data_IF_714848765255
#
_entry.id   IF_714848765255
#
_cell.length_a   1.000
_cell.length_b   1.000
_cell.length_c   1.000
_cell.angle_alpha   90.00
_cell.angle_beta   90.00
_cell.angle_gamma   90.00
#
_symmetry.space_group_name_H-M   'P 1'
#
loop_
_entity.id
_entity.type
_entity.pdbx_description
1 polymer ?
#
# COMPACT_ATOMS: atom_id res chain seq x y z
N UNK A 1 -3.35 0.95 5.49
CA UNK A 1 -3.36 1.16 4.19
C UNK A 1 -4.21 0.02 4.54
N UNK A 2 -5.91 0.07 3.67
CA UNK A 2 -6.77 -1.25 3.72
C UNK A 2 -6.10 -2.37 2.68
N UNK A 3 -7.36 -3.27 3.13
CA UNK A 3 -6.89 -4.22 2.46
C UNK A 3 -7.33 -4.36 1.08
N UNK A 4 -7.02 -5.37 0.08
CA UNK A 4 -6.98 -5.04 -1.40
C UNK A 4 -8.72 -5.43 -1.65
N UNK A 5 -9.37 -5.82 -0.49
CA UNK A 5 -10.76 -5.98 -0.87
C UNK A 5 -12.01 -4.83 -0.92
N UNK A 6 -11.31 -4.16 0.03
CA UNK A 6 -11.91 -2.67 0.60
C UNK A 6 -11.61 -1.28 -0.74
N UNK A 7 -10.21 -1.55 -1.33
CA UNK A 7 -9.76 -0.66 -2.38
C UNK A 7 -10.56 -1.27 -3.62
N UNK A 8 -10.85 -2.80 -4.16
CA UNK A 8 -11.60 -3.50 -5.15
C UNK A 8 -12.74 -2.94 -4.96
N UNK A 9 -13.43 -3.07 -3.97
CA UNK A 9 -14.97 -2.27 -3.63
C UNK A 9 -15.47 -1.57 -3.74
N UNK A 10 -14.27 -0.39 -3.39
CA UNK A 10 -14.33 0.95 -4.01
C UNK A 10 -14.07 1.58 -5.29
N UNK A 11 -13.89 0.66 -6.02
CA UNK A 11 -13.17 0.90 -7.40
C UNK A 11 -14.18 0.96 -8.70
N UNK A 12 -15.32 0.04 -7.58
CA UNK A 12 -16.49 -0.51 -8.50
C UNK A 12 -18.02 0.43 -8.54
N UNK A 13 -18.04 1.26 -7.71
CA UNK A 13 -18.39 2.53 -8.35
C UNK A 13 -18.16 3.41 -9.64
N UNK A 14 -16.28 3.24 -9.67
CA UNK A 14 -16.11 4.45 -10.73
C UNK A 14 -15.98 3.20 -11.87
N UNK A 15 -16.57 2.48 -12.06
CA UNK A 15 -16.14 1.26 -12.80
C UNK A 15 -17.88 1.48 -13.63
N UNK A 16 -18.59 1.41 -12.78
CA UNK A 16 -20.03 1.85 -12.71
C UNK A 16 -20.70 2.84 -13.55
N UNK A 17 -19.58 4.15 -12.99
CA UNK A 17 -20.13 5.63 -13.49
C UNK A 17 -19.09 5.55 -14.89
N UNK A 18 -18.21 5.07 -14.73
CA UNK A 18 -17.58 5.03 -16.20
C UNK A 18 -18.14 4.27 -17.44
N UNK A 19 -18.91 3.59 -17.32
CA UNK A 19 -19.83 2.75 -17.71
C UNK A 19 -18.85 1.17 -18.91
N UNK A 20 -17.88 1.02 -18.13
CA UNK A 20 -16.49 0.26 -18.38
C UNK A 20 -17.27 -0.95 -18.59
N UNK A 21 -16.96 -2.09 -20.05
CA UNK A 21 -17.66 -2.89 -20.17
C UNK A 21 -16.83 -4.54 -19.86
N UNK A 22 -15.31 -3.65 -19.38
CA UNK A 22 -14.11 -4.78 -18.64
C UNK A 22 -13.89 -4.26 -17.38
N UNK A 23 -14.34 -4.37 -16.21
CA UNK A 23 -13.56 -3.37 -15.49
C UNK A 23 -12.29 -4.33 -14.62
N UNK A 24 -11.80 -5.01 -15.27
CA UNK A 24 -10.40 -6.18 -14.34
C UNK A 24 -9.26 -5.36 -14.45
N UNK A 25 -9.33 -4.39 -15.44
CA UNK A 25 -8.08 -3.07 -15.46
C UNK A 25 -7.83 -2.48 -14.42
N UNK A 26 -9.39 -1.92 -14.16
CA UNK A 26 -9.64 -0.42 -13.27
C UNK A 26 -9.20 -1.15 -11.51
N UNK A 27 -9.88 -2.68 -11.86
CA UNK A 27 -10.12 -3.49 -9.95
C UNK A 27 -8.37 -3.88 -10.28
N UNK A 28 -7.65 -4.05 -10.95
CA UNK A 28 -6.06 -4.21 -10.66
C UNK A 28 -5.35 -3.35 -10.57
N UNK A 29 -6.14 -1.87 -11.12
CA UNK A 29 -4.93 -0.76 -10.69
C UNK A 29 -5.73 -0.18 -9.69
N UNK A 30 -6.64 -0.18 -8.73
CA UNK A 30 -6.82 -0.76 -7.61
C UNK A 30 -6.42 -0.95 -6.57
N UNK A 31 -5.25 -2.16 -6.80
CA UNK A 31 -4.63 -2.88 -5.73
C UNK A 31 -2.91 -2.64 -5.74
N UNK A 32 -2.81 -2.25 -7.31
CA UNK A 32 -1.31 -1.87 -8.22
C UNK A 32 -0.56 -1.48 -7.03
N UNK A 33 -0.88 -0.20 -6.11
CA UNK A 33 0.28 0.47 -5.46
C UNK A 33 0.99 -0.21 -4.60
N UNK A 34 0.00 -1.49 -3.57
CA UNK A 34 0.38 -2.42 -2.88
C UNK A 34 0.94 -3.62 -3.52
N UNK A 35 0.64 -4.37 -4.37
CA UNK A 35 1.25 -5.40 -5.39
C UNK A 35 2.63 -5.88 -5.17
N UNK A 36 3.36 -5.04 -5.12
CA UNK A 36 5.13 -4.45 -4.80
C UNK A 36 5.23 -5.26 -3.68
N UNK A 37 5.00 -3.74 -2.80
CA UNK A 37 5.25 -4.45 -1.43
C UNK A 37 4.99 -5.38 -0.66
N UNK A 38 3.61 -5.75 -0.96
CA UNK A 38 3.36 -6.93 -0.42
C UNK A 38 3.84 -8.24 -0.94
N UNK A 39 3.92 -8.35 -1.96
CA UNK A 39 4.69 -9.44 -2.67
C UNK A 39 6.23 -9.57 -2.26
N UNK A 40 7.01 -8.15 -1.92
CA UNK A 40 7.65 -8.47 -1.32
C UNK A 40 8.38 -9.25 0.19
N UNK A 41 6.98 -8.14 0.91
CA UNK A 41 6.94 -8.32 2.40
C UNK A 41 6.66 -10.26 2.76
N UNK A 42 6.02 -10.62 1.63
CA UNK A 42 5.77 -11.98 1.79
C UNK A 42 6.84 -13.05 1.38
N UNK A 43 7.27 -12.32 0.45
CA UNK A 43 8.95 -13.31 0.06
C UNK A 43 9.85 -13.38 1.22
N UNK A 44 10.32 -11.91 1.51
CA UNK A 44 11.03 -11.74 2.59
C UNK A 44 10.55 -12.45 4.11
N UNK A 45 9.88 -12.61 4.38
CA UNK A 45 9.43 -13.04 6.00
C UNK A 45 9.46 -14.62 5.42
N UNK A 46 8.73 -15.18 4.38
CA UNK A 46 9.25 -16.66 3.95
C UNK A 46 10.97 -16.44 3.88
N UNK A 47 11.49 -16.53 3.25
CA UNK A 47 12.76 -16.30 2.51
C UNK A 47 13.46 -16.13 3.64
N UNK A 48 13.46 -15.66 5.06
CA UNK A 48 13.92 -15.35 6.53
C UNK A 48 15.23 -14.75 6.06
N UNK A 49 15.39 -13.70 5.36
CA UNK A 49 16.30 -13.00 4.80
C UNK A 49 16.90 -12.15 5.90
N UNK A 50 18.14 -11.60 5.67
CA UNK A 50 18.95 -10.95 6.96
C UNK A 50 18.24 -9.50 7.00
N UNK A 51 17.75 -9.29 8.27
CA UNK A 51 16.78 -7.94 8.68
C UNK A 51 16.99 -6.77 8.45
N UNK A 52 18.44 -6.94 8.44
CA UNK A 52 18.95 -5.39 8.04
C UNK A 52 19.63 -4.81 6.66
N UNK A 53 19.64 -5.16 5.60
CA UNK A 53 19.49 -5.36 4.64
C UNK A 53 17.91 -5.31 3.77
N UNK A 54 16.93 -6.13 4.58
CA UNK A 54 15.83 -5.58 4.33
C UNK A 54 15.08 -3.79 4.67
N UNK A 55 15.84 -3.55 6.42
CA UNK A 55 15.09 -2.96 6.92
C UNK A 55 14.83 -1.32 5.41
N UNK A 56 16.22 -0.62 5.18
CA UNK A 56 16.00 0.35 4.46
C UNK A 56 15.51 0.39 3.37
N UNK A 57 15.93 -1.25 2.65
CA UNK A 57 15.54 -1.36 1.39
C UNK A 57 14.13 -1.07 1.16
N UNK A 58 13.47 -2.27 2.30
CA UNK A 58 11.68 -2.44 2.04
C UNK A 58 11.12 -0.92 2.28
N UNK A 59 11.97 0.12 3.72
CA UNK A 59 11.21 1.70 3.75
C UNK A 59 11.06 2.65 2.89
N UNK A 60 12.35 2.72 2.30
CA UNK A 60 12.45 3.31 0.98
C UNK A 60 12.31 3.27 0.08
N UNK A 61 13.23 1.67 -0.60
CA UNK A 61 12.52 1.35 -1.95
C UNK A 61 11.70 0.97 -2.26
N UNK A 62 11.11 -0.24 -1.58
CA UNK A 62 9.69 -0.37 -1.80
C UNK A 62 8.43 0.47 -1.79
N UNK A 63 8.68 1.42 -0.56
CA UNK A 63 7.99 2.26 -0.34
C UNK A 63 7.32 3.19 -1.25
N UNK A 64 8.74 3.45 -2.25
CA UNK A 64 8.26 4.47 -3.32
C UNK A 64 7.63 3.69 -4.37
N UNK A 65 7.46 2.79 -4.80
CA UNK A 65 6.39 2.22 -5.47
C UNK A 65 4.82 2.55 -5.07
N UNK A 66 4.78 2.42 -3.58
CA UNK A 66 3.64 2.97 -3.55
C UNK A 66 3.62 4.91 -3.71
N UNK A 67 3.36 5.19 -5.07
CA UNK A 67 3.69 6.77 -5.37
C UNK A 67 3.03 6.48 -6.63
N UNK A 68 1.90 7.64 -6.63
CA UNK A 68 1.28 8.40 -8.31
C UNK A 68 2.03 8.28 -9.16
N UNK A 69 3.49 8.17 -9.51
CA UNK A 69 4.48 8.39 -10.46
C UNK A 69 4.65 7.38 -10.88
N UNK A 70 5.51 6.32 -9.63
CA UNK A 70 5.76 4.61 -10.30
C UNK A 70 4.72 4.38 -10.65
N UNK A 71 3.55 3.93 -10.04
CA UNK A 71 2.04 3.58 -10.29
C UNK A 71 1.76 4.07 -12.32
N UNK A 72 1.94 4.98 -12.47
CA UNK A 72 1.74 5.38 -13.56
C UNK A 72 2.78 4.85 -14.64
N UNK A 73 4.01 4.92 -14.34
CA UNK A 73 5.41 4.14 -15.18
C UNK A 73 4.39 2.93 -15.42
N UNK A 74 4.50 2.25 -14.38
CA UNK A 74 3.77 0.25 -14.44
C UNK A 74 2.22 0.30 -15.08
N UNK A 75 1.14 1.25 -14.76
CA UNK A 75 0.26 1.24 -15.63
C UNK A 75 0.76 1.45 -17.18
N UNK A 76 1.71 2.51 -17.70
CA UNK A 76 2.00 3.12 -18.79
C UNK A 76 2.40 1.64 -19.58
N UNK A 77 3.44 1.04 -19.00
CA UNK A 77 4.50 -1.08 -19.84
C UNK A 77 2.75 -1.82 -19.22
N UNK A 78 2.38 -2.22 -18.59
CA UNK A 78 1.00 -2.81 -18.35
C UNK A 78 0.06 -2.83 -19.97
N UNK A 79 -0.46 -1.44 -19.74
CA UNK A 79 -1.75 -1.57 -20.66
C UNK A 79 -0.66 -1.91 -22.21
N UNK A 80 0.41 -1.29 -22.17
CA UNK A 80 0.93 -1.59 -23.50
C UNK A 80 1.13 -2.91 -24.18
N UNK A 81 1.06 -4.23 -22.87
CA UNK A 81 0.33 -5.41 -23.46
C UNK A 81 -1.12 -5.84 -24.09
N UNK A 82 -2.24 -5.02 -24.31
CA UNK A 82 -3.15 -5.28 -24.69
C UNK A 82 -3.63 -4.74 -25.97
N UNK A 83 -4.61 -5.00 -26.34
CA UNK A 83 -5.37 -4.51 -27.71
C UNK A 83 -5.63 -3.21 -27.79
N UNK A 84 -6.16 -3.17 -26.57
CA UNK A 84 -6.54 -0.89 -26.61
C UNK A 84 -5.93 -0.45 -25.54
N UNK A 85 -4.28 -0.44 -25.11
CA UNK A 85 -3.69 0.44 -24.55
C UNK A 85 -4.33 1.52 -24.00
N UNK A 86 -4.84 2.78 -24.52
CA UNK A 86 -5.07 4.18 -23.97
C UNK A 86 -6.04 3.74 -23.14
N UNK A 87 -7.26 2.75 -23.64
CA UNK A 87 -8.29 2.44 -22.52
C UNK A 87 -7.71 1.82 -21.42
N UNK A 88 -7.04 0.56 -21.39
CA UNK A 88 -6.38 0.05 -20.16
C UNK A 88 -6.07 0.86 -19.53
N UNK A 89 -4.79 2.03 -19.74
CA UNK A 89 -3.93 2.99 -19.24
C UNK A 89 -4.84 3.21 -18.50
N UNK A 90 -6.19 4.23 -18.87
CA UNK A 90 -6.97 4.98 -18.02
C UNK A 90 -8.03 3.91 -17.22
N UNK A 91 -8.13 3.12 -17.10
CA UNK A 91 -8.35 1.73 -16.42
C UNK A 91 -7.88 1.97 -15.66
N UNK A 92 -6.54 1.65 -15.63
CA UNK A 92 -5.51 1.41 -14.74
C UNK A 92 -5.53 2.49 -13.74
N UNK A 93 -5.20 3.43 -14.17
CA UNK A 93 -4.70 5.02 -13.58
C UNK A 93 -6.44 5.35 -12.40
N UNK A 94 -7.51 5.24 -13.19
CA UNK A 94 -8.11 5.32 -12.65
C UNK A 94 -8.70 4.35 -11.04
N UNK A 95 -7.94 3.36 -11.28
CA UNK A 95 -8.28 2.12 -10.05
C UNK A 95 -7.39 3.00 -9.30
N UNK A 96 -5.69 3.26 -9.51
CA UNK A 96 -4.82 3.25 -8.90
C UNK A 96 -5.08 4.58 -8.13
N UNK A 97 -5.76 5.87 -8.59
CA UNK A 97 -6.06 7.27 -8.04
C UNK A 97 -7.04 7.03 -6.90
N UNK A 98 -8.56 5.73 -7.32
CA UNK A 98 -9.37 5.38 -5.96
C UNK A 98 -8.43 4.59 -5.34
N UNK A 99 -7.39 4.27 -5.04
CA UNK A 99 -6.39 3.58 -4.21
C UNK A 99 -5.85 5.01 -3.45
N UNK A 100 -5.27 5.67 -3.84
CA UNK A 100 -4.41 6.34 -2.73
C UNK A 100 -5.36 7.60 -2.96
N UNK A 101 -6.65 7.83 -3.09
CA UNK A 101 -7.82 8.88 -2.33
C UNK A 101 -8.32 8.02 -0.76
N UNK A 102 -8.32 7.06 -0.93
CA UNK A 102 -8.58 6.13 0.11
C UNK A 102 -7.53 6.33 0.66
N UNK A 103 -6.52 6.03 0.57
CA UNK A 103 -5.10 5.96 1.60
C UNK A 103 -5.01 7.73 2.21
N UNK A 104 -5.37 8.23 1.66
CA UNK A 104 -5.12 9.51 1.72
C UNK A 104 -5.84 10.34 2.73
N UNK A 105 -7.26 9.34 2.87
CA UNK A 105 -8.17 9.95 4.21
C UNK A 105 -7.94 8.79 4.81
N UNK A 106 -7.30 7.99 5.19
CA UNK A 106 -6.71 7.01 6.47
C UNK A 106 -5.13 7.90 7.25
N UNK A 107 -5.65 8.07 8.66
CA UNK A 107 -4.66 8.48 9.62
C UNK A 107 -3.61 7.13 9.51
N UNK A 108 -2.35 7.95 9.41
CA UNK A 108 -0.74 6.85 9.77
C UNK A 108 -0.43 8.40 10.50
N UNK A 109 0.16 7.44 11.77
CA UNK A 109 1.33 8.44 12.13
C UNK A 109 2.49 8.78 10.88
N UNK A 110 2.94 8.13 10.53
CA UNK A 110 4.16 8.40 9.57
C UNK A 110 4.52 7.42 8.44
N UNK A 111 3.16 6.62 8.18
CA UNK A 111 2.82 5.59 7.00
C UNK A 111 1.94 5.97 6.04
N UNK A 112 1.95 6.96 5.41
CA UNK A 112 1.23 7.56 4.57
C UNK A 112 1.76 7.43 2.85
N UNK A 113 0.78 7.88 2.20
CA UNK A 113 1.44 7.81 0.38
C UNK A 113 2.60 9.00 0.48
N UNK A 114 3.52 8.69 -0.68
CA UNK A 114 4.13 9.13 -1.10
C UNK A 114 3.50 10.13 -2.73
N UNK A 115 2.56 11.04 -2.47
CA UNK A 115 1.44 11.53 -3.36
C UNK A 115 1.95 11.93 -4.66
N UNK A 116 3.18 13.10 -4.19
CA UNK A 116 3.97 14.02 -4.88
C UNK A 116 5.37 13.45 -5.48
N UNK A 117 5.76 11.85 -5.22
CA UNK A 117 7.08 11.63 -5.68
C UNK A 117 7.12 11.84 -6.92
N UNK A 118 8.48 12.03 -7.50
CA UNK A 118 9.44 12.03 -6.69
C UNK A 118 9.76 13.64 -6.51
N UNK A 119 9.26 15.14 -6.57
CA UNK A 119 9.39 16.09 -6.53
C UNK A 119 9.59 16.65 -5.07
N UNK A 120 8.26 15.92 -3.97
CA UNK A 120 8.18 15.82 -2.54
C UNK A 120 8.51 14.64 -2.24
N UNK A 121 9.44 14.29 -1.56
CA UNK A 121 9.70 13.23 -0.19
C UNK A 121 9.23 13.38 1.13
N UNK A 122 7.67 13.28 0.98
CA UNK A 122 7.02 13.28 2.19
C UNK A 122 5.89 12.42 2.65
N UNK A 123 5.23 11.93 3.59
CA UNK A 123 3.78 11.05 3.21
C UNK A 123 2.99 11.79 3.54
N UNK A 124 1.72 11.93 2.76
CA UNK A 124 0.68 13.05 3.05
C UNK A 124 -0.94 11.97 3.43
N UNK A 125 -1.34 12.28 4.05
CA UNK A 125 -2.51 11.68 4.95
C UNK A 125 -3.31 13.25 5.14
N UNK A 126 -4.26 13.30 5.01
CA UNK A 126 -5.91 13.86 5.98
C UNK A 126 -6.00 13.74 7.14
N UNK A 127 -5.82 12.11 7.93
CA UNK A 127 -5.92 11.89 9.33
C UNK A 127 -7.20 11.60 9.49
N UNK A 128 -8.48 11.44 8.52
CA UNK A 128 -9.65 11.34 8.75
C UNK A 128 -10.27 9.89 9.37
N UNK A 129 -9.88 8.95 9.22
CA UNK A 129 -9.96 7.78 10.00
C UNK A 129 -8.61 6.39 10.30
N UNK A 130 -9.24 5.82 10.94
CA UNK A 130 -7.82 4.58 11.02
C UNK A 130 -8.67 3.26 10.38
N UNK A 131 -7.76 2.55 10.08
CA UNK A 131 -8.39 0.81 9.27
C UNK A 131 -8.67 0.35 10.13
N UNK A 132 -9.10 0.48 11.25
CA UNK A 132 -9.59 -0.54 12.33
C UNK A 132 -10.50 0.01 13.26
N UNK A 133 -11.03 1.33 12.57
CA UNK A 133 -12.32 2.17 13.18
C UNK A 133 -13.42 1.23 13.07
N UNK A 134 -14.47 2.25 13.38
CA UNK A 134 -16.36 2.30 13.21
C UNK A 134 -16.32 2.82 11.68
N UNK A 135 -15.73 3.55 11.54
CA UNK A 135 -15.89 4.11 10.06
C UNK A 135 -15.22 3.39 8.68
N UNK A 136 -14.27 3.09 8.82
CA UNK A 136 -13.69 1.79 8.42
C UNK A 136 -14.07 0.67 8.16
N UNK A 137 -15.07 0.35 9.18
CA UNK A 137 -15.72 -0.96 8.95
C UNK A 137 -17.06 -0.62 8.41
N UNK A 138 -17.60 0.72 8.69
CA UNK A 138 -18.66 0.92 7.69
C UNK A 138 -18.51 1.13 5.86
N UNK A 139 -17.24 1.57 5.79
CA UNK A 139 -16.53 1.67 4.02
C UNK A 139 -16.90 0.42 3.60
N UNK A 140 -15.93 -0.19 4.43
CA UNK A 140 -16.00 -1.45 4.17
C UNK A 140 -17.05 -2.46 3.81
N UNK A 141 -18.54 -2.56 4.65
CA UNK A 141 -19.38 -3.11 4.75
C UNK A 141 -20.32 -2.03 3.15
N UNK A 142 -19.79 -1.20 3.29
CA UNK A 142 -20.97 -0.52 2.02
C UNK A 142 -20.13 -0.15 0.87
N UNK A 143 -18.76 -0.87 0.66
CA UNK A 143 -18.60 -0.87 -0.74
C UNK A 143 -18.05 -1.97 -1.01
N UNK A 144 -18.87 -3.15 -0.04
CA UNK A 144 -18.78 -4.63 -0.54
C UNK A 144 -20.28 -4.97 -0.78
N UNK A 145 -21.55 -4.31 0.05
CA UNK A 145 -23.18 -4.21 -0.62
C UNK A 145 -22.92 -3.28 -1.75
N UNK A 146 -21.94 -2.38 -2.34
CA UNK A 146 -22.20 -1.64 -3.19
C UNK A 146 -21.91 -2.78 -4.81
N UNK A 147 -20.28 -3.45 -4.50
CA UNK A 147 -19.87 -4.23 -5.14
C UNK A 147 -21.06 -5.32 -5.96
N UNK A 148 -21.50 -5.89 -4.37
CA UNK A 148 -22.65 -6.99 -4.43
C UNK A 148 -23.65 -6.68 -5.88
N UNK A 149 -24.11 -5.16 -5.46
CA UNK A 149 -25.17 -4.93 -6.46
C UNK A 149 -24.56 -4.83 -7.31
N UNK A 150 -23.42 -4.44 -8.00
CA UNK A 150 -23.14 -4.38 -9.38
C UNK A 150 -22.31 -5.83 -9.58
N UNK A 151 -22.44 -6.78 -9.11
CA UNK A 151 -21.22 -7.53 -9.10
C UNK A 151 -22.37 -7.96 -10.62
N UNK A 152 -23.49 -8.51 -10.76
CA UNK A 152 -23.99 -8.96 -12.29
C UNK A 152 -24.10 -8.11 -13.43
N UNK A 153 -23.86 -6.47 -13.43
CA UNK A 153 -23.39 -6.06 -13.89
C UNK A 153 -22.04 -5.94 -14.82
N UNK A 154 -21.09 -6.10 -13.78
CA UNK A 154 -19.70 -6.08 -13.82
C UNK A 154 -19.39 -7.28 -14.71
N UNK A 155 -20.12 -7.82 -14.49
CA UNK A 155 -19.99 -9.70 -14.90
C UNK A 155 -20.70 -10.27 -15.93
N UNK A 156 -22.09 -9.25 -16.60
CA UNK A 156 -22.62 -9.75 -17.66
C UNK A 156 -21.70 -9.30 -18.61
N UNK A 157 -21.18 -8.39 -18.65
CA UNK A 157 -20.87 -8.03 -20.11
C UNK A 157 -19.49 -8.58 -20.46
N UNK A 158 -19.31 -9.01 -21.97
CA UNK A 158 -18.43 -10.15 -22.93
C UNK A 158 -17.37 -9.48 -23.62
N UNK A 159 -17.28 -8.14 -23.16
CA UNK A 159 -15.65 -7.47 -23.67
C UNK A 159 -14.78 -7.99 -23.34
N UNK A 160 -13.98 -9.06 -23.41
CA UNK A 160 -12.67 -9.04 -23.38
C UNK A 160 -11.58 -8.20 -24.10
N UNK A 161 -10.83 -7.31 -23.34
CA UNK A 161 -9.92 -6.42 -23.66
C UNK A 161 -8.41 -7.87 -23.42
N UNK A 162 -7.76 -8.31 -24.37
CA UNK A 162 -6.99 -9.66 -24.85
C UNK A 162 -5.45 -8.69 -24.36
N UNK A 163 -5.16 -9.78 -24.05
CA UNK A 163 -3.45 -9.16 -24.11
C UNK A 163 -2.96 -9.37 -25.05
N UNK A 164 -2.05 -8.91 -25.91
CA UNK A 164 -1.54 -9.12 -27.12
C UNK A 164 0.51 -8.63 -26.59
N UNK A 165 0.94 -9.81 -27.46
CA UNK A 165 2.31 -9.22 -27.38
C UNK A 165 2.86 -8.36 -28.20
N UNK A 166 3.73 -7.32 -27.19
CA UNK A 166 3.83 -5.95 -27.49
C UNK A 166 4.84 -5.98 -29.10
N UNK A 167 4.73 -4.77 -30.09
CA UNK A 167 5.57 -4.76 -31.10
C UNK A 167 6.86 -4.36 -30.20
N UNK A 168 8.45 -4.49 -31.14
CA UNK A 168 9.34 -4.31 -30.83
C UNK A 168 9.46 -2.40 -30.50
N UNK A 169 8.77 -2.01 -30.91
CA UNK A 169 8.77 -0.37 -30.55
C UNK A 169 8.19 -0.01 -29.37
N UNK A 170 6.62 -0.75 -28.89
CA UNK A 170 6.41 -0.82 -27.64
C UNK A 170 7.25 -1.46 -26.80
N UNK A 171 7.92 -2.81 -26.91
CA UNK A 171 8.97 -3.41 -26.01
C UNK A 171 9.81 -2.61 -25.39
N UNK A 172 10.51 -1.33 -26.69
CA UNK A 172 11.72 -0.46 -26.23
C UNK A 172 10.93 0.72 -25.10
N UNK A 173 9.87 0.63 -25.52
CA UNK A 173 8.74 1.78 -24.67
C UNK A 173 8.95 1.32 -23.03
N UNK A 174 8.21 0.01 -23.51
CA UNK A 174 8.33 -0.95 -21.87
C UNK A 174 9.31 -1.01 -21.30
N UNK A 175 10.53 -1.35 -21.74
CA UNK A 175 11.68 -1.24 -21.59
C UNK A 175 12.08 -0.04 -20.19
N UNK A 176 11.82 0.93 -21.45
CA UNK A 176 11.99 2.20 -20.58
C UNK A 176 11.10 2.88 -19.53
N UNK A 177 9.87 2.30 -19.63
CA UNK A 177 9.14 2.52 -18.41
C UNK A 177 9.27 1.63 -17.04
N UNK A 178 9.92 0.19 -17.53
CA UNK A 178 10.13 -0.28 -16.28
C UNK A 178 11.66 0.54 -15.58
N UNK A 179 12.37 0.17 -16.81
CA UNK A 179 13.69 0.96 -15.94
C UNK A 179 13.67 2.16 -15.30
N UNK A 180 12.70 3.21 -15.48
CA UNK A 180 12.39 3.82 -15.10
C UNK A 180 11.82 3.63 -14.10
N UNK A 181 10.64 2.76 -13.57
CA UNK A 181 9.99 2.59 -12.21
C UNK A 181 10.95 2.46 -11.34
N UNK A 182 12.07 1.21 -12.12
CA UNK A 182 13.00 0.57 -11.11
C UNK A 182 13.99 1.39 -10.42
N UNK A 183 14.49 2.34 -11.30
CA UNK A 183 15.80 3.38 -11.30
C UNK A 183 15.83 4.23 -9.92
N UNK A 184 14.18 5.05 -10.17
CA UNK A 184 13.96 6.35 -9.61
C UNK A 184 13.59 6.15 -8.23
N UNK A 185 13.14 4.86 -7.58
CA UNK A 185 13.53 4.91 -6.05
C UNK A 185 15.26 4.68 -5.42
N UNK A 186 16.16 4.07 -6.53
CA UNK A 186 17.29 4.20 -5.91
C UNK A 186 18.24 5.92 -6.19
N UNK A 187 17.38 6.18 -7.14
CA UNK A 187 18.28 7.97 -7.46
C UNK A 187 17.76 8.56 -6.40
N UNK A 188 16.34 8.39 -5.98
CA UNK A 188 15.93 9.29 -4.79
C UNK A 188 16.39 9.23 -3.70
N UNK A 189 16.89 7.95 -3.31
CA UNK A 189 17.32 6.95 -1.87
C UNK A 189 17.67 8.11 -0.90
N UNK A 190 18.99 9.01 -1.10
CA UNK A 190 19.64 9.64 -0.24
C UNK A 190 18.64 11.02 0.20
N UNK A 191 17.94 11.25 -0.69
CA UNK A 191 16.57 12.72 -0.30
C UNK A 191 16.06 11.64 0.51
N UNK A 192 15.08 10.81 0.19
CA UNK A 192 14.04 9.95 1.18
C UNK A 192 14.71 9.75 2.43
N UNK A 193 16.00 9.09 2.51
CA UNK A 193 16.48 9.08 3.80
C UNK A 193 16.30 10.56 4.58
N UNK A 194 16.83 11.45 3.95
CA UNK A 194 17.33 13.11 4.15
C UNK A 194 15.91 13.87 4.63
N UNK A 195 15.02 13.76 4.40
CA UNK A 195 13.72 13.65 4.51
C UNK A 195 13.29 12.69 5.88
N UNK A 196 13.65 11.98 6.55
CA UNK A 196 13.17 11.19 7.66
C UNK A 196 11.82 9.85 6.38
N UNK A 197 11.76 9.95 5.57
CA UNK A 197 11.04 8.71 4.76
C UNK A 197 10.39 7.83 5.82
N UNK A 198 9.12 7.07 6.00
CA UNK A 198 9.01 6.40 7.21
C UNK A 198 10.01 5.81 8.10
N UNK A 199 10.49 6.96 8.76
CA UNK A 199 11.42 7.43 10.26
C UNK A 199 12.95 6.55 9.57
N UNK A 200 13.32 6.43 8.39
CA UNK A 200 14.51 5.74 8.13
C UNK A 200 15.72 6.54 8.64
N UNK A 201 15.86 7.45 8.65
CA UNK A 201 16.64 8.65 9.17
C UNK A 201 16.86 8.40 10.96
N UNK A 202 15.86 8.60 11.57
CA UNK A 202 15.49 8.70 12.76
C UNK A 202 15.95 6.81 13.66
N UNK A 203 15.69 6.09 12.67
CA UNK A 203 16.06 4.61 12.85
C UNK A 203 17.61 4.40 12.49
N UNK A 204 18.04 4.63 12.16
CA UNK A 204 19.40 4.86 11.45
C UNK A 204 20.69 5.79 12.20
N UNK A 205 19.81 6.70 12.61
CA UNK A 205 20.51 7.99 13.61
C UNK A 205 19.68 8.41 14.73
N UNK A 206 19.31 7.49 15.42
CA UNK A 206 18.27 7.81 16.97
C UNK A 206 18.55 8.97 17.82
N UNK A 207 19.62 9.29 17.56
CA UNK A 207 20.27 10.47 18.88
C UNK A 207 20.29 11.83 17.97
N UNK A 208 20.40 11.94 16.82
CA UNK A 208 19.91 13.01 15.72
C UNK A 208 18.70 13.94 16.85
N UNK A 209 17.65 13.01 16.73
CA UNK A 209 16.11 13.26 17.24
C UNK A 209 16.23 13.40 18.61
N UNK A 210 16.99 13.26 19.85
CA UNK A 210 16.82 13.78 20.95
C UNK A 210 16.22 15.02 21.15
N UNK A 211 14.70 15.49 22.37
CA UNK A 211 13.80 16.31 22.11
C UNK A 211 12.95 16.62 20.94
N UNK A 212 12.78 15.52 19.91
CA UNK A 212 12.03 15.43 18.99
C UNK A 212 11.27 14.77 18.70
N UNK A 213 10.04 15.32 17.78
CA UNK A 213 8.52 14.51 17.13
C UNK A 213 9.63 12.97 16.87
N UNK A 214 9.08 11.89 17.15
CA UNK A 214 9.42 11.03 16.23
C UNK A 214 8.39 10.31 16.23
N UNK A 215 7.88 9.36 15.34
CA UNK A 215 6.94 7.98 15.22
C UNK A 215 7.23 7.09 14.28
N UNK A 216 7.00 5.59 14.65
CA UNK A 216 7.20 4.79 14.49
C UNK A 216 5.97 4.19 13.90
N UNK A 217 6.20 3.40 12.67
CA UNK A 217 4.63 2.63 12.12
C UNK A 217 4.46 1.15 12.33
N UNK A 218 3.85 0.20 12.61
CA UNK A 218 3.87 -1.16 12.55
C UNK A 218 5.05 -2.09 13.28
N UNK A 219 5.07 -1.22 14.37
CA UNK A 219 6.79 -1.67 15.10
C UNK A 219 5.78 -3.03 15.80
N UNK A 220 6.69 -3.85 16.34
CA UNK A 220 6.44 -5.20 17.19
C UNK A 220 6.74 -5.49 18.79
N UNK A 221 5.49 -5.53 19.55
CA UNK A 221 6.04 -5.21 20.56
C UNK A 221 7.06 -6.48 20.97
N UNK A 222 7.57 -6.10 21.74
CA UNK A 222 9.28 -7.28 22.52
C UNK A 222 8.52 -7.28 23.77
N UNK A 223 8.27 -6.28 24.86
CA UNK A 223 8.55 -6.44 25.91
C UNK A 223 7.46 -5.76 27.12
N UNK A 224 6.56 -5.98 27.59
CA UNK A 224 5.42 -5.41 28.48
C UNK A 224 6.38 -4.44 29.52
N UNK A 225 6.86 -4.97 30.44
CA UNK A 225 7.81 -4.76 31.74
C UNK A 225 9.35 -4.74 31.60
N UNK A 226 10.19 -3.86 31.11
CA UNK A 226 9.43 -2.62 30.09
C UNK A 226 8.92 -2.73 29.05
N UNK A 227 8.18 -1.61 28.88
CA UNK A 227 7.52 -1.44 27.53
C UNK A 227 8.85 -0.89 26.20
N UNK A 228 8.85 -2.35 25.69
CA UNK A 228 10.01 -1.92 24.72
C UNK A 228 9.31 -2.60 23.29
N UNK A 229 9.46 -2.12 21.99
CA UNK A 229 9.20 -2.25 20.85
C UNK A 229 10.61 -2.18 19.87
N UNK A 230 10.20 -3.20 18.98
CA UNK A 230 11.09 -3.25 17.76
C UNK A 230 10.56 -2.66 16.07
N UNK A 231 11.44 -2.25 15.72
CA UNK A 231 11.55 -1.63 14.15
C UNK A 231 12.39 -2.08 13.43
N UNK A 232 12.44 -2.83 12.69
CA UNK A 232 13.38 -3.46 11.58
C UNK A 232 14.70 -4.33 12.83
N UNK A 233 15.60 -3.58 13.03
CA UNK A 233 16.48 -4.48 14.21
C UNK A 233 16.65 -3.24 15.02
N UNK A 234 15.96 -1.96 14.97
CA UNK A 234 16.09 -1.07 15.89
C UNK A 234 15.22 -1.54 17.01
N UNK A 235 15.69 -1.03 18.55
CA UNK A 235 14.51 -1.59 19.65
C UNK A 235 14.62 0.01 20.40
N UNK A 236 13.60 0.32 21.05
CA UNK A 236 12.99 1.09 21.23
C UNK A 236 12.02 0.80 23.06
N UNK A 237 12.96 2.23 23.52
CA UNK A 237 11.74 1.96 25.10
C UNK A 237 10.75 2.88 24.90
N UNK A 238 9.77 2.78 25.44
CA UNK A 238 8.33 3.62 25.48
C UNK A 238 8.17 3.95 27.03
N UNK A 239 7.59 5.15 27.18
CA UNK A 239 7.19 5.43 28.25
C UNK A 239 5.53 5.58 27.80
N UNK A 240 4.54 5.01 28.29
CA UNK A 240 3.25 5.49 28.22
C UNK A 240 2.55 5.20 29.15
N UNK A 241 2.12 6.16 30.08
CA UNK A 241 1.34 5.84 31.50
C UNK A 241 -0.05 5.39 31.42
N UNK A 242 -1.20 5.06 30.26
CA UNK A 242 -2.11 4.70 30.12
C UNK A 242 -2.66 3.65 29.12
N UNK A 243 -1.32 2.80 28.66
CA UNK A 243 -1.25 1.99 27.70
C UNK A 243 -1.37 0.30 28.39
N UNK A 244 -1.51 -0.24 28.08
CA UNK A 244 -1.52 -1.68 28.72
C UNK A 244 -1.18 -2.67 27.42
N UNK A 245 0.52 -2.84 27.18
CA UNK A 245 0.94 -3.77 26.04
C UNK A 245 0.52 -4.83 25.99
N UNK A 246 0.01 -5.86 25.14
CA UNK A 246 0.63 -7.35 24.60
C UNK A 246 1.50 -7.24 24.25
N UNK A 247 1.84 -8.78 24.41
CA UNK A 247 3.28 -9.55 23.56
C UNK A 247 2.48 -9.66 22.53
N UNK A 248 4.06 -9.37 21.57
CA UNK A 248 3.33 -9.81 19.74
C UNK A 248 2.71 -9.10 19.08
N UNK A 249 2.27 -7.79 19.85
CA UNK A 249 1.08 -7.00 19.00
C UNK A 249 1.78 -6.18 18.71
N UNK A 250 1.10 -5.56 17.19
CA UNK A 250 2.14 -4.74 16.39
C UNK A 250 1.49 -3.82 16.86
N UNK A 251 1.95 -2.50 16.97
CA UNK A 251 1.28 -0.95 17.41
C UNK A 251 2.64 0.04 16.28
N UNK A 252 1.92 1.53 16.27
CA UNK A 252 2.10 2.34 16.00
C UNK A 252 2.20 3.64 17.21
N UNK A 253 3.42 4.44 17.11
CA UNK A 253 3.03 5.21 18.22
C UNK A 253 3.94 6.34 17.49
N UNK A 254 3.63 7.80 18.17
CA UNK A 254 4.12 8.85 17.82
C UNK A 254 4.53 9.23 19.67
N UNK A 255 5.65 10.05 19.32
CA UNK A 255 6.42 10.88 20.76
C UNK A 255 6.96 11.13 20.33
N UNK A 256 7.81 12.17 21.96
CA UNK A 256 9.29 12.86 22.17
C UNK A 256 10.25 11.95 21.82
N UNK A 257 11.47 11.57 21.27
CA UNK A 257 12.23 10.76 21.94
C UNK A 257 13.46 11.51 22.88
N UNK A 258 13.51 11.12 23.94
CA UNK A 258 13.94 11.76 24.56
C UNK A 258 15.17 10.77 25.81
N UNK A 259 15.80 11.73 26.46
CA UNK A 259 17.56 10.58 27.31
C UNK A 259 16.38 10.98 28.37
N UNK A 260 16.83 10.27 29.14
CA UNK A 260 16.54 10.36 30.82
C UNK A 260 17.81 10.55 31.71
N UNK A 261 17.71 11.20 32.92
CA UNK A 261 19.52 11.58 33.55
C UNK A 261 20.16 10.22 33.61
N UNK A 262 19.64 9.48 33.84
CA UNK A 262 20.61 7.79 33.24
C UNK A 262 21.55 7.82 32.49
N UNK A 263 20.88 8.39 31.47
CA UNK A 263 21.43 8.04 29.76
C UNK A 263 20.60 7.39 28.91
N UNK A 264 19.75 6.49 29.52
CA UNK A 264 19.01 5.78 28.62
C UNK A 264 17.71 6.34 27.90
N UNK A 265 17.60 5.66 26.76
CA UNK A 265 16.45 6.48 25.79
C UNK A 265 15.31 6.48 26.22
N UNK A 266 14.47 6.48 25.24
CA UNK A 266 12.69 6.27 25.48
C UNK A 266 12.29 7.38 24.37
N UNK A 267 10.73 6.87 23.86
CA UNK A 267 9.99 7.32 23.31
C UNK A 267 9.07 7.62 24.58
N UNK A 268 8.55 8.75 24.92
CA UNK A 268 7.78 9.93 25.46
C UNK A 268 6.12 9.70 24.63
N UNK A 269 5.69 8.59 25.05
CA UNK A 269 4.45 8.43 24.07
C UNK A 269 3.36 9.16 24.22
N UNK A 270 2.97 10.38 22.94
CA UNK A 270 1.80 10.84 23.02
C UNK A 270 0.91 9.96 22.45
N UNK A 271 0.60 9.48 21.46
CA UNK A 271 -0.34 8.51 20.76
C UNK A 271 0.40 7.24 20.39
N UNK A 272 -0.51 6.31 20.86
CA UNK A 272 -0.54 4.92 20.13
C UNK A 272 -1.54 4.12 20.02
N UNK A 273 -1.38 3.97 18.55
CA UNK A 273 -2.37 2.88 18.13
C UNK A 273 -1.58 1.22 17.84
N UNK A 274 -2.85 0.40 18.62
CA UNK A 274 -2.72 -1.16 18.10
C UNK A 274 -3.21 -1.61 16.99
N UNK A 275 -2.85 -2.54 16.12
CA UNK A 275 -3.15 -2.95 14.94
C UNK A 275 -3.42 -4.64 15.05
N UNK A 276 -4.59 -4.74 14.49
CA UNK A 276 -5.12 -5.81 14.37
C UNK A 276 -4.67 -6.33 12.61
N UNK A 277 -3.84 -7.38 12.89
CA UNK A 277 -3.03 -7.47 11.45
C UNK A 277 -3.34 -8.95 11.15
N UNK A 278 -4.33 -9.74 11.51
CA UNK A 278 -4.92 -10.77 11.06
C UNK A 278 -6.24 -10.91 10.39
N UNK A 279 -6.85 -9.72 10.93
CA UNK A 279 -7.78 -9.31 10.26
C UNK A 279 -7.71 -8.70 8.75
N UNK A 280 -6.68 -7.75 8.88
CA UNK A 280 -5.83 -7.34 7.15
C UNK A 280 -5.35 -8.29 5.95
N UNK A 281 -4.87 -9.01 7.25
CA UNK A 281 -4.71 -10.52 6.09
C UNK A 281 -5.63 -11.24 5.17
N UNK A 282 -6.39 -11.62 6.03
CA UNK A 282 -7.57 -12.46 6.07
C UNK A 282 -8.38 -10.99 4.27
N UNK A 283 -8.45 -10.31 4.70
CA UNK A 283 -9.46 -9.38 3.70
C UNK A 283 -8.53 -9.09 2.88
N UNK A 284 -7.02 -8.88 2.98
CA UNK A 284 -6.58 -8.46 1.34
C UNK A 284 -6.37 -9.87 0.97
N UNK A 285 -6.29 -11.14 1.28
CA UNK A 285 -6.36 -12.40 0.61
C UNK A 285 -7.31 -12.46 0.37
N UNK A 286 -8.38 -12.89 0.97
CA UNK A 286 -10.07 -11.97 -0.18
C UNK A 286 -10.26 -11.51 -1.06
N UNK A 287 -9.41 -10.05 -1.34
CA UNK A 287 -9.23 -9.00 -2.21
C UNK A 287 -8.60 -10.38 -3.87
N UNK A 288 -7.40 -10.42 -3.47
CA UNK A 288 -6.56 -10.86 -4.18
C UNK A 288 -7.34 -12.35 -4.93
N UNK A 289 -8.30 -13.21 -3.75
CA UNK A 289 -8.64 -14.33 -4.73
C UNK A 289 -10.23 -13.73 -5.25
N UNK A 290 -10.63 -12.71 -5.22
CA UNK A 290 -11.49 -12.16 -6.00
C UNK A 290 -11.13 -11.12 -7.10
N UNK A 291 -9.65 -10.93 -7.21
CA UNK A 291 -9.49 -10.09 -8.71
C UNK A 291 -9.37 -11.64 -9.19
N UNK A 292 -8.68 -12.70 -9.04
CA UNK A 292 -8.04 -14.00 -9.83
C UNK A 292 -9.47 -14.27 -9.87
N UNK A 293 -10.35 -14.59 -9.14
CA UNK A 293 -12.28 -14.98 -9.62
C UNK A 293 -12.27 -14.24 -11.11
N UNK A 294 -12.34 -12.51 -10.57
CA UNK A 294 -12.86 -11.49 -11.54
C UNK A 294 -11.79 -12.22 -13.01
N UNK A 295 -10.58 -12.40 -12.76
CA UNK A 295 -9.74 -12.62 -14.22
C UNK A 295 -10.68 -13.99 -14.71
N UNK A 296 -10.71 -15.21 -13.75
CA UNK A 296 -10.70 -16.33 -14.35
C UNK A 296 -11.87 -16.47 -15.05
N UNK A 297 -13.00 -15.59 -14.34
CA UNK A 297 -14.65 -16.08 -14.17
C UNK A 297 -14.63 -15.68 -16.09
N UNK A 298 -15.04 -16.45 -16.58
CA UNK A 298 -15.58 -15.88 -18.29
C UNK A 298 -16.68 -16.88 -18.19
N UNK A 299 -17.84 -15.86 -18.40
CA UNK A 299 -19.24 -16.48 -18.76
C UNK A 299 -19.17 -16.65 -20.02
N UNK A 300 -18.90 -17.95 -20.37
CA UNK A 300 -18.81 -18.82 -21.12
C UNK A 300 -19.98 -17.39 -22.69
N UNK A 301 -18.55 -17.75 -23.53
CA UNK A 301 -19.59 -16.70 -24.91
C UNK A 301 -20.58 -18.17 -25.50
N UNK A 302 -22.22 -18.14 -24.91
CA UNK A 302 -22.73 -18.06 -26.77
C UNK A 302 -22.68 -17.29 -27.15
N UNK A 303 -21.17 -18.28 -28.09
CA UNK A 303 -21.80 -16.77 -29.62
C UNK A 303 -23.09 -17.19 -30.05
N UNK A 304 -24.01 -16.10 -30.34
CA UNK A 304 -25.09 -16.59 -31.33
C UNK A 304 -24.27 -17.15 -32.42
N UNK A 305 -25.54 -18.32 -33.18
CA UNK A 305 -24.32 -19.12 -33.87
C UNK A 305 -24.86 -18.07 -35.39
N UNK A 306 -23.55 -17.77 -36.17
CA UNK A 306 -24.71 -16.90 -36.94
C UNK A 306 -25.50 -17.83 -37.84
N UNK A 307 -26.79 -17.77 -37.98
CA UNK A 307 -27.89 -18.23 -38.90
C UNK A 307 -27.95 -17.43 -39.89
#
# INVERSE_FOLDING_TARGET
MPDWLTHICAAAPLAKAQKQDDPRYLFAGSIMPDVISTAAYTLFDLGKLPAFCTFKFMHIYLHTFHSPFICLLLAGAASLFTEQPAKVFRMLMLGFLSHFILDFLQKSFYGGSVLLYPLVIRNFSSGLFWYDDKFFRFLLIFSVIIFLIFFKQVFSKRIFIKLQMPSVRHGIVIFFLLAAALLFPVLTWKQAEKNNLNSVKFISNPEAFINKKVALSYSSTVSTKPFIIQEGSAVFNLQAEKFSPRLEQWVSVSGIYRQDTAGNYYIDVNEIKTHNTVIKIFLSLAGALLLVFIWIYNPRHEYPSRK
#
